data_IF_575723053291
#
_entry.id   IF_575723053291
#
_cell.length_a   1.000
_cell.length_b   1.000
_cell.length_c   1.000
_cell.angle_alpha   90.00
_cell.angle_beta   90.00
_cell.angle_gamma   90.00
#
_symmetry.space_group_name_H-M   'P 1'
#
loop_
_entity.id
_entity.type
_entity.pdbx_description
1 polymer ?
#
# COMPACT_ATOMS: atom_id res chain seq x y z
N UNK A 1 4.27 2.83 -27.97
CA UNK A 1 4.16 3.92 -27.62
C UNK A 1 4.05 4.31 -26.02
N UNK A 2 4.30 6.37 -25.75
CA UNK A 2 3.95 6.10 -24.45
C UNK A 2 2.54 5.98 -24.00
N UNK A 3 1.48 5.73 -24.80
CA UNK A 3 0.68 5.74 -24.29
C UNK A 3 0.40 4.20 -24.07
N UNK A 4 0.88 2.95 -24.74
CA UNK A 4 1.18 1.86 -24.41
C UNK A 4 1.47 1.50 -23.14
N UNK A 5 2.61 2.39 -22.84
CA UNK A 5 3.22 2.32 -21.64
C UNK A 5 2.36 3.19 -20.21
N UNK A 6 1.33 3.83 -20.36
CA UNK A 6 0.56 4.31 -19.36
C UNK A 6 -0.77 3.18 -19.04
N UNK A 7 -1.16 3.05 -20.33
CA UNK A 7 -2.27 2.19 -20.37
C UNK A 7 -2.15 0.85 -19.80
N UNK A 8 -0.63 0.23 -19.57
CA UNK A 8 -0.25 -0.95 -19.16
C UNK A 8 0.14 -0.32 -17.42
N UNK A 9 0.37 1.01 -17.23
CA UNK A 9 0.93 0.75 -15.84
C UNK A 9 -0.52 1.38 -14.91
N UNK A 10 -1.36 2.37 -15.64
CA UNK A 10 -2.74 2.85 -14.90
C UNK A 10 -3.76 1.95 -15.45
N UNK A 11 -3.71 1.15 -16.27
CA UNK A 11 -4.77 0.24 -16.47
C UNK A 11 -4.79 -0.67 -16.15
N UNK A 12 -3.62 -1.44 -15.26
CA UNK A 12 -3.59 -3.06 -15.37
C UNK A 12 -2.74 -2.16 -13.77
N UNK A 13 -2.09 -1.49 -13.12
CA UNK A 13 -2.16 -0.87 -12.01
C UNK A 13 -2.71 -1.30 -11.09
N UNK A 14 -4.07 -0.40 -10.97
CA UNK A 14 -4.72 -1.12 -9.37
C UNK A 14 -4.56 -2.53 -9.40
N UNK A 15 -4.74 -3.44 -10.58
CA UNK A 15 -4.48 -4.96 -10.47
C UNK A 15 -3.14 -5.46 -8.88
N UNK A 16 -2.32 -4.82 -9.00
CA UNK A 16 -1.16 -5.21 -8.32
C UNK A 16 -1.45 -4.33 -6.81
N UNK A 17 -2.32 -3.26 -6.93
CA UNK A 17 -2.51 -2.67 -5.40
C UNK A 17 -3.74 -3.39 -4.38
N UNK A 18 -4.81 -4.21 -5.70
CA UNK A 18 -5.75 -4.99 -4.95
C UNK A 18 -4.82 -6.38 -4.36
N UNK A 19 -4.41 -7.10 -5.45
CA UNK A 19 -3.43 -7.64 -4.93
C UNK A 19 -2.68 -7.67 -3.54
N UNK A 20 -2.04 -5.96 -2.92
CA UNK A 20 -1.23 -6.53 -1.99
C UNK A 20 -2.31 -6.34 -0.81
N UNK A 21 -3.60 -5.47 -1.25
CA UNK A 21 -4.80 -4.95 -0.38
C UNK A 21 -5.00 -7.09 -0.21
N UNK A 22 -5.26 -7.73 -0.34
CA UNK A 22 -5.88 -8.81 -0.28
C UNK A 22 -4.74 -9.31 0.56
N UNK A 23 -3.29 -9.37 -0.04
CA UNK A 23 -2.18 -10.06 1.43
C UNK A 23 -2.07 -9.38 2.62
N UNK A 24 -2.36 -8.23 2.83
CA UNK A 24 -2.74 -7.38 4.27
C UNK A 24 -4.03 -7.47 4.58
N UNK A 25 -4.72 -8.20 4.34
CA UNK A 25 -6.31 -8.22 4.92
C UNK A 25 -6.04 -9.45 5.33
N UNK A 26 -5.34 -11.03 4.70
CA UNK A 26 -5.42 -11.83 5.52
C UNK A 26 -4.34 -11.73 6.65
N UNK A 27 -2.96 -11.05 6.45
CA UNK A 27 -1.87 -11.06 7.24
C UNK A 27 -2.99 -10.77 8.45
N UNK A 28 -4.01 -9.63 8.83
CA UNK A 28 -4.43 -8.95 9.55
C UNK A 28 -5.41 -9.86 10.14
N UNK A 29 -6.01 -10.82 9.27
CA UNK A 29 -6.88 -11.86 9.85
C UNK A 29 -6.00 -13.21 10.59
N UNK A 30 -4.70 -13.41 9.79
CA UNK A 30 -3.88 -14.52 10.63
C UNK A 30 -3.28 -13.52 11.84
N UNK A 31 -3.10 -12.25 12.65
CA UNK A 31 -3.09 -11.55 13.39
C UNK A 31 -4.29 -11.53 14.34
N UNK A 32 -6.03 -12.24 13.83
CA UNK A 32 -6.67 -12.01 14.82
C UNK A 32 -7.62 -11.15 14.80
N UNK A 33 -7.56 -10.22 13.64
CA UNK A 33 -8.45 -9.27 13.06
C UNK A 33 -9.60 -9.88 12.89
N UNK A 34 -11.01 -9.07 12.90
CA UNK A 34 -12.18 -9.64 11.85
C UNK A 34 -11.80 -9.19 10.37
N UNK A 35 -12.42 -9.79 9.53
CA UNK A 35 -11.98 -9.87 7.97
C UNK A 35 -12.89 -8.34 7.83
N UNK A 36 -13.75 -7.44 8.28
CA UNK A 36 -14.03 -6.49 7.62
C UNK A 36 -13.33 -5.31 8.52
N UNK A 37 -12.70 -5.44 9.38
CA UNK A 37 -11.70 -4.54 10.36
C UNK A 37 -10.45 -4.76 9.19
N UNK A 38 -9.83 -5.61 8.76
CA UNK A 38 -8.76 -6.14 7.92
C UNK A 38 -8.90 -5.63 6.89
N UNK A 39 -10.06 -5.25 6.23
CA UNK A 39 -10.33 -4.99 4.70
C UNK A 39 -10.63 -2.92 4.97
N UNK A 40 -11.30 -3.19 6.11
CA UNK A 40 -11.00 -1.38 6.27
C UNK A 40 -9.47 -0.58 5.97
N UNK A 41 -8.90 -1.09 6.99
CA UNK A 41 -7.83 -0.47 7.72
C UNK A 41 -6.86 -0.87 6.27
N UNK A 42 -6.51 -2.27 5.17
CA UNK A 42 -5.73 -2.06 3.90
C UNK A 42 -6.67 -1.25 3.33
N UNK A 43 -7.55 -1.02 3.18
CA UNK A 43 -8.41 0.24 1.78
C UNK A 43 -8.11 1.75 2.53
N UNK A 44 -8.23 1.91 3.82
CA UNK A 44 -7.65 3.08 4.16
C UNK A 44 -6.03 3.69 4.47
N UNK A 45 -5.44 2.68 4.37
CA UNK A 45 -3.85 2.79 4.64
C UNK A 45 -3.78 2.75 2.91
N UNK A 46 -3.84 2.06 1.75
CA UNK A 46 -3.77 3.15 0.65
C UNK A 46 -4.19 3.94 0.83
N UNK A 47 -5.57 4.32 0.59
CA UNK A 47 -5.70 5.80 0.40
C UNK A 47 -5.05 6.55 0.89
N UNK A 48 -4.25 6.55 2.19
CA UNK A 48 -3.75 7.54 3.00
C UNK A 48 -2.66 7.93 2.36
N UNK A 49 -1.77 6.32 1.99
CA UNK A 49 -0.41 6.31 1.54
C UNK A 49 -0.41 6.87 0.29
N UNK A 50 -1.25 6.85 -0.54
CA UNK A 50 -1.32 7.47 -2.18
C UNK A 50 -1.69 8.67 -1.76
N UNK A 51 -2.29 9.30 -0.91
CA UNK A 51 -2.45 10.79 -0.99
C UNK A 51 -1.62 11.31 -0.49
N UNK A 52 -0.68 10.95 0.36
CA UNK A 52 0.85 11.34 1.01
C UNK A 52 1.74 11.30 0.41
N UNK A 53 1.99 9.92 -1.10
CA UNK A 53 2.62 10.22 -1.78
C UNK A 53 2.62 11.22 -3.06
N UNK A 54 0.79 11.80 -3.60
CA UNK A 54 0.84 12.87 -4.17
C UNK A 54 1.81 14.18 -3.95
N UNK A 55 1.04 14.08 -2.41
CA UNK A 55 1.00 15.24 -1.56
C UNK A 55 2.74 15.76 -0.98
N UNK A 56 3.27 14.65 -1.06
CA UNK A 56 4.71 15.17 -0.83
C UNK A 56 5.66 15.38 -1.89
N UNK A 57 6.92 16.28 -1.41
CA UNK A 57 8.04 16.48 -2.57
C UNK A 57 8.85 15.35 -2.33
N UNK A 58 8.58 14.49 -1.33
CA UNK A 58 9.88 13.14 -1.30
C UNK A 58 9.36 12.22 -2.25
N UNK A 59 10.23 11.11 -2.59
CA UNK A 59 10.18 10.43 -3.34
C UNK A 59 9.30 9.01 -2.43
N UNK A 60 8.69 7.83 -3.20
CA UNK A 60 8.13 6.98 -2.31
C UNK A 60 9.21 6.19 -1.66
N UNK A 61 10.21 5.95 -1.95
CA UNK A 61 11.50 5.17 -1.17
C UNK A 61 12.01 5.82 0.06
N UNK A 62 11.92 7.61 0.20
CA UNK A 62 12.10 8.27 1.43
C UNK A 62 11.27 8.11 2.07
N UNK A 63 9.31 8.31 1.60
CA UNK A 63 7.97 8.01 2.18
C UNK A 63 8.47 6.45 2.96
N UNK A 64 8.73 5.78 2.35
CA UNK A 64 8.88 4.44 3.30
C UNK A 64 10.26 4.30 4.26
N UNK A 65 10.98 5.16 3.49
CA UNK A 65 12.03 5.20 4.79
C UNK A 65 11.62 5.79 6.09
N UNK A 66 10.66 6.67 6.09
CA UNK A 66 10.54 7.54 7.06
C UNK A 66 9.47 6.49 7.78
N UNK A 67 8.70 5.91 7.67
CA UNK A 67 7.50 4.95 8.15
C UNK A 67 8.73 3.83 8.81
N UNK A 68 9.69 3.26 8.14
CA UNK A 68 10.32 2.06 9.14
C UNK A 68 11.54 2.67 9.82
N UNK A 69 10.81 2.72 11.41
CA UNK A 69 12.07 3.42 12.19
C UNK A 69 12.72 1.71 12.79
N UNK A 70 13.71 2.04 12.54
CA UNK A 70 14.63 0.76 12.91
C UNK A 70 14.12 0.17 14.86
N UNK A 71 13.90 -1.08 14.77
CA UNK A 71 13.61 -1.72 15.55
C UNK A 71 11.98 -1.57 15.78
N UNK A 72 11.28 -0.79 15.19
CA UNK A 72 10.30 -0.81 14.50
C UNK A 72 9.03 -2.21 14.06
N UNK A 73 7.51 -2.45 14.12
CA UNK A 73 7.14 -3.58 13.30
C UNK A 73 7.06 -3.30 11.65
N UNK A 74 7.40 -2.16 11.25
CA UNK A 74 7.19 -2.20 9.79
C UNK A 74 8.82 -2.75 9.24
N UNK A 75 9.83 -2.10 10.15
CA UNK A 75 11.15 -3.08 9.71
C UNK A 75 10.75 -4.64 9.61
N UNK A 76 10.27 -5.40 10.51
CA UNK A 76 9.93 -6.73 10.59
C UNK A 76 9.44 -7.19 9.45
N UNK A 77 8.02 -6.65 8.59
CA UNK A 77 7.03 -6.90 7.89
C UNK A 77 7.68 -7.18 6.61
#
# INVERSE_FOLDING_TARGET
SLIDAVTALSGSGPAYYFLLMEAMEEAGVQLGLDRKTASLLSQQTALGAGRIAIESPEDPSELRRRVTSPGGTTERA
#
